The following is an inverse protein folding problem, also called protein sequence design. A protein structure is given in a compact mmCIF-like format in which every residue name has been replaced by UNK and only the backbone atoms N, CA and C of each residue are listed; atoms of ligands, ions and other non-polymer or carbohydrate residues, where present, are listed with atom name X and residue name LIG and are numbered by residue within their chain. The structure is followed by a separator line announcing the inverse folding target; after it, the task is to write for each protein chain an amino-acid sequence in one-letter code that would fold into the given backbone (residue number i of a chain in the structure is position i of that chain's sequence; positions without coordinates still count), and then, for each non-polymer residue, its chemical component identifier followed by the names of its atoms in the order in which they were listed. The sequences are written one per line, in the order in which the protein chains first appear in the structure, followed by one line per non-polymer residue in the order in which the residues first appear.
data_IF_547671133329
#
_entry.id   IF_547671133329
#
_cell.length_a   1.000
_cell.length_b   1.000
_cell.length_c   1.000
_cell.angle_alpha   90.00
_cell.angle_beta   90.00
_cell.angle_gamma   90.00
#
_symmetry.space_group_name_H-M   'P 1'
#
loop_
_entity.id
_entity.type
_entity.pdbx_description
1 polymer ?
#
# COMPACT_ATOMS: atom_id res chain seq x y z
N UNK A 1 67.09 21.15 -4.80
CA UNK A 1 67.03 19.88 -4.33
C UNK A 1 65.55 19.45 -4.97
N UNK A 2 65.75 18.27 -5.90
CA UNK A 2 64.68 18.28 -6.95
C UNK A 2 64.21 17.06 -6.35
N UNK A 3 62.83 16.33 -6.89
CA UNK A 3 62.33 14.95 -6.62
C UNK A 3 61.81 13.85 -5.51
N UNK A 4 60.83 13.37 -5.81
CA UNK A 4 59.34 13.39 -7.11
C UNK A 4 58.33 12.98 -6.23
N UNK A 5 57.51 13.11 -7.21
CA UNK A 5 55.98 12.37 -7.22
C UNK A 5 55.92 11.13 -7.59
N UNK A 6 55.14 10.21 -7.13
CA UNK A 6 54.87 8.86 -8.11
C UNK A 6 53.42 8.74 -6.98
N UNK A 7 51.91 8.89 -8.01
CA UNK A 7 51.68 8.27 -8.84
C UNK A 7 50.82 6.81 -8.07
N UNK A 8 49.57 6.70 -8.45
CA UNK A 8 49.05 5.12 -8.58
C UNK A 8 49.22 4.36 -7.87
N UNK A 9 48.18 4.16 -7.24
CA UNK A 9 47.34 2.63 -7.06
C UNK A 9 45.53 2.63 -6.88
N UNK A 10 45.50 2.56 -8.28
CA UNK A 10 43.74 2.14 -8.80
C UNK A 10 44.68 0.74 -9.00
N UNK A 11 44.46 -0.26 -7.50
CA UNK A 11 44.24 -1.38 -8.07
C UNK A 11 43.66 -1.85 -8.95
N UNK A 12 43.91 -2.17 -9.98
CA UNK A 12 43.60 -2.96 -11.38
C UNK A 12 43.99 -4.26 -10.78
N UNK A 13 43.34 -5.10 -10.01
CA UNK A 13 43.30 -6.68 -10.13
C UNK A 13 42.65 -7.57 -10.32
N UNK A 14 43.27 -8.08 -11.26
CA UNK A 14 43.15 -9.43 -11.97
C UNK A 14 41.87 -9.95 -11.57
N UNK A 15 41.59 -10.33 -12.75
CA UNK A 15 40.04 -11.65 -13.10
C UNK A 15 40.55 -12.95 -12.40
N UNK A 16 39.66 -12.70 -11.33
CA UNK A 16 38.99 -14.05 -10.71
C UNK A 16 38.03 -13.52 -10.27
N UNK A 17 37.21 -15.06 -11.09
CA UNK A 17 35.70 -14.87 -10.91
C UNK A 17 35.45 -14.75 -9.41
N UNK A 18 34.81 -13.55 -8.84
CA UNK A 18 34.01 -13.53 -7.66
C UNK A 18 33.12 -14.67 -7.40
N UNK A 19 32.96 -14.99 -6.23
CA UNK A 19 32.17 -15.63 -5.62
C UNK A 19 30.72 -14.81 -5.51
N UNK A 20 29.92 -16.14 -5.95
CA UNK A 20 28.28 -15.37 -5.81
C UNK A 20 27.97 -14.94 -4.65
N UNK A 21 28.82 -15.14 -3.56
CA UNK A 21 28.13 -14.40 -2.39
C UNK A 21 29.23 -13.28 -2.42
N UNK A 22 30.72 -12.98 -2.62
CA UNK A 22 30.89 -11.44 -3.02
C UNK A 22 30.22 -10.77 -3.72
N UNK A 23 30.03 -11.32 -5.41
CA UNK A 23 29.33 -10.28 -6.09
C UNK A 23 27.66 -10.19 -5.59
N UNK A 24 26.86 -10.60 -4.28
CA UNK A 24 26.06 -10.41 -3.79
C UNK A 24 26.22 -9.55 -2.64
N UNK A 25 26.84 -9.88 -2.12
CA UNK A 25 27.32 -8.13 -0.75
C UNK A 25 27.48 -7.37 -1.81
N UNK A 26 28.28 -7.25 -2.38
CA UNK A 26 29.53 -6.14 -3.11
C UNK A 26 28.26 -5.21 -3.98
N UNK A 27 27.51 -6.22 -4.94
CA UNK A 27 27.03 -5.26 -6.15
C UNK A 27 25.18 -5.62 -5.98
N UNK A 28 24.84 -7.23 -5.62
CA UNK A 28 23.33 -6.93 -5.70
C UNK A 28 22.78 -6.34 -4.31
N UNK A 29 23.32 -6.76 -2.94
CA UNK A 29 22.34 -6.13 -2.38
C UNK A 29 23.08 -4.71 -1.98
N UNK A 30 23.89 -3.65 -2.60
CA UNK A 30 23.59 -2.41 -2.91
C UNK A 30 22.57 -1.94 -3.83
N UNK A 31 22.33 -2.48 -4.84
CA UNK A 31 21.62 -2.33 -5.74
C UNK A 31 20.09 -2.37 -5.74
N UNK A 32 19.65 -3.50 -5.41
CA UNK A 32 18.75 -4.22 -4.16
C UNK A 32 18.41 -3.18 -3.15
N UNK A 33 19.17 -2.47 -2.45
CA UNK A 33 18.23 -1.30 -1.03
C UNK A 33 18.37 -0.01 -1.68
N UNK A 34 19.05 0.04 -3.10
CA UNK A 34 18.83 1.58 -3.65
C UNK A 34 17.42 1.24 -4.42
N UNK A 35 17.11 0.37 -4.95
CA UNK A 35 16.07 0.45 -5.47
C UNK A 35 14.75 0.25 -4.74
N UNK A 36 14.87 -0.16 -3.67
CA UNK A 36 14.14 -0.17 -2.01
C UNK A 36 13.65 1.24 -1.76
N UNK A 37 14.97 1.84 -1.40
CA UNK A 37 15.14 3.23 -1.30
C UNK A 37 13.71 3.71 -1.81
N UNK A 38 14.32 3.94 -3.47
CA UNK A 38 13.78 4.75 -4.22
C UNK A 38 12.20 4.19 -4.62
N UNK A 39 11.70 2.94 -4.27
CA UNK A 39 10.32 2.58 -4.47
C UNK A 39 9.69 3.38 -2.89
N UNK A 40 10.52 3.48 -1.74
CA UNK A 40 10.05 3.91 -0.52
C UNK A 40 9.95 5.73 -0.61
N UNK A 41 10.61 6.32 -0.76
CA UNK A 41 10.95 7.39 -1.56
C UNK A 41 9.62 8.06 -2.32
N UNK A 42 9.43 7.05 -3.08
CA UNK A 42 8.41 7.64 -4.16
C UNK A 42 6.61 7.34 -3.47
N UNK A 43 6.60 6.55 -2.62
CA UNK A 43 5.89 6.20 -2.27
C UNK A 43 5.29 7.54 -1.09
N UNK A 44 6.64 8.07 -0.63
CA UNK A 44 6.45 9.39 0.35
C UNK A 44 6.23 10.49 -0.48
N UNK A 45 6.52 10.24 -1.41
CA UNK A 45 6.11 11.82 -2.57
C UNK A 45 4.45 11.70 -2.78
N UNK A 46 4.05 10.13 -2.98
CA UNK A 46 2.52 9.91 -3.10
C UNK A 46 1.73 10.29 -2.01
N UNK A 47 2.51 10.22 -1.22
CA UNK A 47 1.36 9.94 0.36
C UNK A 47 1.30 11.86 0.70
N UNK A 48 2.36 12.79 0.32
CA UNK A 48 2.61 13.74 0.21
C UNK A 48 1.65 14.86 -0.30
N UNK A 49 1.44 13.84 -1.76
CA UNK A 49 0.14 14.51 -2.55
C UNK A 49 -1.41 13.88 -2.35
N UNK A 50 -1.55 13.14 -1.82
CA UNK A 50 -2.66 12.38 -0.94
C UNK A 50 -3.16 13.30 -0.10
N UNK A 51 -2.14 13.71 1.03
CA UNK A 51 -2.50 14.71 2.26
C UNK A 51 -2.70 16.08 1.70
N UNK A 52 -2.15 16.26 0.79
CA UNK A 52 -2.69 18.01 0.45
C UNK A 52 -3.83 18.25 -0.09
N UNK A 53 -4.35 16.73 -0.85
CA UNK A 53 -5.68 16.34 -1.59
C UNK A 53 -6.76 16.31 -0.39
N UNK A 54 -6.46 15.99 0.91
CA UNK A 54 -7.74 15.73 2.03
C UNK A 54 -7.10 16.54 2.71
N UNK A 55 -6.47 17.39 3.10
CA UNK A 55 -5.95 18.22 4.16
C UNK A 55 -5.86 19.59 3.49
N UNK A 56 -5.96 20.36 2.22
CA UNK A 56 -5.70 21.29 2.04
C UNK A 56 -4.37 21.92 2.55
N UNK A 57 -3.64 21.33 2.97
CA UNK A 57 -2.59 21.82 3.32
C UNK A 57 -1.26 22.20 2.01
N UNK A 58 -0.68 23.71 2.40
CA UNK A 58 0.24 23.90 1.34
C UNK A 58 1.36 23.09 1.33
N UNK A 59 2.05 23.34 0.10
CA UNK A 59 3.39 22.59 -0.23
C UNK A 59 4.35 22.76 0.62
N UNK A 60 4.79 24.35 0.86
CA UNK A 60 5.55 24.78 1.96
C UNK A 60 5.65 23.86 3.52
N UNK A 61 4.37 23.58 3.66
CA UNK A 61 3.87 22.77 4.73
C UNK A 61 4.53 21.26 4.92
N UNK A 62 3.97 21.26 3.52
CA UNK A 62 4.66 19.52 3.22
C UNK A 62 6.06 19.13 2.88
N UNK A 63 6.24 20.08 2.77
CA UNK A 63 8.18 19.85 2.36
C UNK A 63 8.64 20.30 3.67
N UNK A 64 8.54 20.83 4.54
CA UNK A 64 8.94 20.89 5.97
C UNK A 64 8.41 19.57 6.47
N UNK A 65 7.80 18.44 6.78
CA UNK A 65 7.35 17.33 7.19
C UNK A 65 8.96 16.16 6.83
N UNK A 66 8.70 16.03 8.27
CA UNK A 66 9.88 14.30 8.03
C UNK A 66 9.05 13.11 7.66
N UNK A 67 9.99 12.60 7.60
CA UNK A 67 9.26 11.05 7.02
C UNK A 67 8.48 10.58 7.84
N UNK A 68 8.67 10.57 9.56
CA UNK A 68 7.66 10.11 10.59
C UNK A 68 6.27 11.10 10.35
N UNK A 69 6.62 11.95 10.32
CA UNK A 69 5.00 13.16 10.53
C UNK A 69 4.43 12.82 9.12
N UNK A 70 4.79 12.89 8.39
CA UNK A 70 4.33 12.39 6.64
C UNK A 70 3.35 10.56 7.16
N UNK A 71 3.73 9.56 7.71
CA UNK A 71 3.58 8.35 8.21
C UNK A 71 2.27 8.34 9.02
N UNK A 72 2.43 9.72 10.30
CA UNK A 72 1.85 9.42 11.22
C UNK A 72 0.44 10.40 10.72
N UNK A 73 0.79 11.33 10.15
CA UNK A 73 -0.78 12.07 9.51
C UNK A 73 -1.28 11.05 8.70
N UNK A 74 -0.63 10.48 7.74
CA UNK A 74 -1.33 9.86 6.85
C UNK A 74 -2.60 8.65 7.23
N UNK A 75 -1.06 7.90 8.73
CA UNK A 75 -2.67 6.86 9.66
C UNK A 75 -3.20 7.42 10.45
N UNK A 76 -3.35 9.09 10.69
CA UNK A 76 -4.05 9.33 11.35
C UNK A 76 -5.66 10.11 10.45
N UNK A 77 -5.31 10.39 9.11
CA UNK A 77 -6.28 10.37 7.89
C UNK A 77 -7.36 9.36 7.50
N UNK A 78 -6.18 8.06 7.67
CA UNK A 78 -7.12 6.91 7.39
C UNK A 78 -8.18 6.20 8.75
N UNK A 79 -7.81 6.42 9.74
CA UNK A 79 -8.26 6.61 10.76
C UNK A 79 -9.57 7.08 11.00
N UNK A 80 -9.32 8.66 10.58
CA UNK A 80 -10.38 9.58 10.58
C UNK A 80 -12.05 9.35 9.31
N UNK A 81 -10.67 8.58 8.11
CA UNK A 81 -11.65 8.15 7.15
C UNK A 81 -12.48 7.29 7.59
N UNK A 82 -12.12 5.56 8.10
CA UNK A 82 -12.26 4.60 8.56
C UNK A 82 -13.58 4.18 9.66
N UNK A 83 -12.81 5.48 10.66
CA UNK A 83 -13.68 5.37 11.99
C UNK A 83 -13.64 7.04 12.60
N UNK A 84 -14.70 8.17 11.81
CA UNK A 84 -14.78 8.94 12.36
C UNK A 84 -15.52 9.16 13.57
N UNK A 85 -15.48 8.13 14.54
CA UNK A 85 -16.26 7.96 15.86
C UNK A 85 -15.08 7.95 16.87
N UNK A 86 -14.41 9.10 17.06
CA UNK A 86 -13.57 8.93 18.25
C UNK A 86 -13.35 10.71 18.75
N UNK A 87 -14.48 11.59 18.44
CA UNK A 87 -14.58 13.13 19.01
C UNK A 87 -16.10 13.32 18.71
N UNK A 88 -16.97 13.33 20.56
CA UNK A 88 -18.00 14.28 20.66
C UNK A 88 -18.00 15.79 21.06
N UNK A 89 -18.81 16.84 20.86
CA UNK A 89 -19.60 16.66 19.65
C UNK A 89 -19.63 18.27 19.38
N UNK A 90 -20.29 18.05 17.57
CA UNK A 90 -21.06 19.30 17.19
C UNK A 90 -21.41 19.10 16.09
N UNK A 91 -22.37 18.69 15.42
CA UNK A 91 -23.40 19.41 14.19
C UNK A 91 -22.69 18.84 13.02
N UNK A 92 -23.20 18.06 12.13
CA UNK A 92 -23.25 18.28 10.77
C UNK A 92 -22.38 17.33 10.16
N UNK A 93 -22.47 16.22 9.35
CA UNK A 93 -23.06 15.78 8.18
C UNK A 93 -23.26 14.39 7.94
N UNK A 94 -23.75 13.58 7.32
CA UNK A 94 -24.31 12.66 6.37
C UNK A 94 -23.03 11.76 5.16
N UNK A 95 -21.80 12.12 5.14
CA UNK A 95 -21.21 11.15 4.62
C UNK A 95 -21.01 9.52 4.95
N UNK A 96 -20.53 9.49 6.35
CA UNK A 96 -20.16 8.79 7.24
C UNK A 96 -21.20 7.35 7.04
N UNK A 97 -22.63 7.57 7.05
CA UNK A 97 -23.28 6.98 7.48
C UNK A 97 -23.62 6.03 5.62
N UNK A 98 -23.05 6.70 4.55
CA UNK A 98 -23.05 5.93 3.26
C UNK A 98 -22.22 4.87 2.73
N UNK A 99 -21.25 4.71 3.21
CA UNK A 99 -19.63 3.80 3.12
C UNK A 99 -20.03 2.62 4.54
N UNK A 100 -20.54 3.09 5.27
CA UNK A 100 -21.00 2.02 6.31
C UNK A 100 -21.78 1.44 6.00
N UNK A 101 -23.01 2.28 5.71
CA UNK A 101 -24.25 1.17 5.03
C UNK A 101 -24.12 0.61 3.89
N UNK A 102 -23.11 0.89 3.06
CA UNK A 102 -22.81 0.04 1.71
C UNK A 102 -22.41 -1.04 2.24
N UNK A 103 -21.22 -0.85 3.23
CA UNK A 103 -20.73 -2.22 4.10
C UNK A 103 -21.58 -3.21 4.32
N UNK A 104 -22.61 -2.45 5.24
CA UNK A 104 -23.50 -3.35 5.71
C UNK A 104 -24.64 -3.94 4.49
N UNK A 105 -24.78 -3.05 3.65
CA UNK A 105 -25.69 -3.75 2.91
C UNK A 105 -24.93 -4.81 2.01
N UNK A 106 -23.51 -4.92 1.44
CA UNK A 106 -22.96 -5.99 0.59
C UNK A 106 -22.65 -6.91 1.94
N UNK A 107 -22.48 -6.76 3.09
CA UNK A 107 -22.67 -8.19 4.40
C UNK A 107 -23.78 -8.36 4.21
N UNK A 108 -24.78 -8.12 4.02
CA UNK A 108 -26.05 -8.52 3.62
C UNK A 108 -26.81 -9.14 2.87
N UNK A 109 -26.52 -8.84 1.53
CA UNK A 109 -26.55 -9.21 0.26
C UNK A 109 -25.71 -10.26 0.07
N UNK A 110 -24.37 -10.54 0.44
CA UNK A 110 -23.54 -11.47 0.63
C UNK A 110 -24.28 -12.95 1.21
N UNK A 111 -24.58 -12.38 2.17
CA UNK A 111 -25.25 -13.59 3.51
C UNK A 111 -26.30 -13.77 2.59
N UNK A 112 -27.61 -13.74 2.41
CA UNK A 112 -28.80 -13.53 1.34
C UNK A 112 -28.62 -14.38 0.22
N UNK A 113 -27.17 -14.16 -0.31
CA UNK A 113 -26.62 -15.29 -1.59
C UNK A 113 -26.46 -16.15 -0.61
N UNK A 114 -25.59 -16.49 0.28
CA UNK A 114 -25.61 -17.68 0.34
C UNK A 114 -26.31 -18.62 1.20
N UNK A 115 -27.65 -17.72 1.57
CA UNK A 115 -29.16 -18.94 2.51
C UNK A 115 -29.33 -19.15 0.89
N UNK A 116 -29.80 -18.27 -0.02
CA UNK A 116 -30.36 -18.89 -1.36
C UNK A 116 -29.50 -19.86 -2.23
N UNK A 117 -28.64 -19.97 -2.19
CA UNK A 117 -27.22 -21.24 -2.67
C UNK A 117 -27.68 -22.43 -2.23
N UNK A 118 -27.76 -22.18 -0.42
CA UNK A 118 -27.91 -23.65 0.37
C UNK A 118 -29.84 -24.17 0.22
N UNK A 119 -30.55 -23.17 0.56
CA UNK A 119 -31.82 -23.68 0.35
C UNK A 119 -31.96 -24.16 -0.80
N UNK A 120 -31.08 -23.71 -2.49
CA UNK A 120 -31.54 -24.04 -3.60
C UNK A 120 -30.57 -25.86 -3.88
N UNK A 121 -29.57 -25.46 -3.43
CA UNK A 121 -28.69 -27.10 -3.10
C UNK A 121 -29.45 -28.28 -2.00
N UNK A 122 -30.23 -27.44 -1.06
CA UNK A 122 -31.28 -28.49 -0.56
C UNK A 122 -32.18 -29.08 -1.02
N UNK A 123 -33.09 -28.28 -2.38
CA UNK A 123 -34.16 -28.52 -2.99
C UNK A 123 -33.77 -29.31 -4.31
N UNK A 124 -33.10 -29.54 -4.33
CA UNK A 124 -31.99 -30.27 -5.86
C UNK A 124 -31.87 -29.49 -6.97
N UNK A 125 -32.44 -27.78 -7.04
CA UNK A 125 -32.60 -26.76 -7.95
C UNK A 125 -31.14 -26.62 -8.26
N UNK A 126 -30.95 -27.44 -9.78
CA UNK A 126 -29.12 -27.09 -10.08
C UNK A 126 -28.91 -25.34 -10.21
N UNK A 127 -28.45 -25.17 -9.36
CA UNK A 127 -27.76 -23.16 -9.63
C UNK A 127 -27.14 -23.70 -11.28
N UNK A 128 -27.07 -22.92 -11.88
CA UNK A 128 -26.25 -22.86 -13.25
C UNK A 128 -24.91 -22.57 -12.97
N UNK A 129 -23.64 -22.88 -12.77
CA UNK A 129 -22.41 -22.57 -12.38
C UNK A 129 -22.13 -21.16 -12.25
N UNK A 130 -22.67 -20.59 -13.83
CA UNK A 130 -22.36 -19.05 -13.64
C UNK A 130 -23.07 -18.20 -13.20
N UNK A 131 -23.79 -18.45 -12.17
CA UNK A 131 -24.66 -17.82 -11.16
C UNK A 131 -23.85 -16.92 -10.19
N UNK A 132 -22.91 -18.18 -9.41
CA UNK A 132 -22.20 -17.95 -8.26
C UNK A 132 -21.07 -17.22 -8.97
N UNK A 133 -20.47 -17.23 -10.18
CA UNK A 133 -19.44 -16.64 -11.04
C UNK A 133 -19.74 -15.38 -11.10
N UNK A 134 -20.99 -14.79 -11.60
CA UNK A 134 -21.29 -13.77 -11.96
C UNK A 134 -21.91 -12.54 -10.49
N UNK A 135 -21.99 -13.27 -9.15
CA UNK A 135 -22.09 -13.14 -7.86
C UNK A 135 -21.06 -12.72 -7.49
N UNK A 136 -20.47 -13.52 -7.49
CA UNK A 136 -18.52 -13.03 -7.31
C UNK A 136 -18.11 -11.82 -8.42
N UNK A 137 -18.30 -11.68 -9.01
CA UNK A 137 -18.16 -10.63 -10.05
C UNK A 137 -19.07 -9.08 -9.81
N UNK A 138 -20.11 -9.44 -9.26
CA UNK A 138 -20.65 -8.18 -8.53
C UNK A 138 -20.18 -7.85 -7.50
N UNK A 139 -19.72 -7.83 -6.58
CA UNK A 139 -19.29 -8.31 -4.95
C UNK A 139 -17.82 -7.59 -5.25
N UNK A 140 -17.63 -6.51 -4.65
CA UNK A 140 -16.17 -5.78 -4.38
C UNK A 140 -14.93 -6.68 -3.67
N UNK A 141 -14.37 -7.24 -4.98
CA UNK A 141 -13.29 -8.05 -4.48
C UNK A 141 -12.46 -7.93 -3.47
N UNK A 142 -12.26 -8.74 -2.33
CA UNK A 142 -11.24 -8.91 -1.37
C UNK A 142 -10.19 -7.24 -1.40
N UNK A 143 -9.84 -6.91 -0.75
CA UNK A 143 -9.09 -5.99 -0.82
C UNK A 143 -7.65 -6.50 -1.34
N UNK A 144 -6.91 -6.51 -1.93
CA UNK A 144 -5.33 -7.04 -2.37
C UNK A 144 -4.76 -7.03 -1.26
N UNK A 145 -4.60 -8.43 -0.41
CA UNK A 145 -3.58 -8.92 0.64
C UNK A 145 -2.13 -8.28 -0.02
N UNK A 146 -1.83 -7.11 1.09
CA UNK A 146 -0.61 -6.50 0.60
C UNK A 146 -0.11 -7.78 1.04
N UNK A 147 1.26 -8.26 0.02
CA UNK A 147 1.89 -8.76 0.14
C UNK A 147 3.48 -8.04 -0.21
N UNK A 148 4.63 -7.66 0.82
CA UNK A 148 5.49 -7.11 0.93
C UNK A 148 6.38 -8.52 -0.23
N UNK A 149 7.69 -7.55 -0.67
CA UNK A 149 8.69 -8.42 -1.14
C UNK A 149 10.05 -8.25 -0.19
#
# INVERSE_FOLDING_TARGET
MSSPKEQQNHGLMVGGAMSRTHLYRKVMKPLLERKRRARINRCLEDLRNLLKEMTHMDDEALAKMDKADILELTVHQLHRQRCPEATPPEATSAPQNQQLAMERYWCGFRHCVFEVSQLLQRTDCQLNAGFLEKLEQLVPSKPPLWRPW
#
